data_IF_968677845761
#
_entry.id   IF_968677845761
#
_cell.length_a   1.000
_cell.length_b   1.000
_cell.length_c   1.000
_cell.angle_alpha   90.00
_cell.angle_beta   90.00
_cell.angle_gamma   90.00
#
_symmetry.space_group_name_H-M   'P 1'
#
loop_
_entity.id
_entity.type
_entity.pdbx_description
1 polymer ?
#
# COMPACT_ATOMS: atom_id res chain seq x y z
N UNK A 1 0.91 -49.12 26.66
CA UNK A 1 -0.15 -49.23 25.46
C UNK A 1 -0.97 -48.00 26.28
N UNK A 2 0.43 -46.86 26.04
CA UNK A 2 -0.09 -44.84 26.51
C UNK A 2 0.85 -44.47 25.39
N UNK A 3 1.31 -44.57 24.55
CA UNK A 3 2.56 -43.79 23.81
C UNK A 3 1.76 -43.68 22.23
N UNK A 4 0.43 -43.97 21.77
CA UNK A 4 -0.10 -43.65 20.61
C UNK A 4 -1.36 -42.58 20.36
N UNK A 5 -1.23 -41.80 21.41
CA UNK A 5 -2.49 -40.70 21.82
C UNK A 5 -2.05 -38.88 21.77
N UNK A 6 -0.71 -39.37 21.82
CA UNK A 6 -0.44 -38.12 22.13
C UNK A 6 0.04 -37.32 20.66
N UNK A 7 -0.01 -38.34 19.58
CA UNK A 7 0.98 -37.53 17.95
C UNK A 7 -0.49 -37.03 17.25
N UNK A 8 -2.05 -37.23 17.45
CA UNK A 8 -3.08 -36.88 16.76
C UNK A 8 -3.33 -35.50 17.12
N UNK A 9 -2.97 -34.75 17.81
CA UNK A 9 -3.11 -33.15 18.32
C UNK A 9 -2.26 -32.01 18.45
N UNK A 10 -0.98 -32.86 17.52
CA UNK A 10 0.40 -31.72 17.11
C UNK A 10 0.06 -31.31 15.87
N UNK A 11 -0.97 -32.17 14.89
CA UNK A 11 -0.98 -31.91 13.73
C UNK A 11 -1.81 -30.31 13.21
N UNK A 12 -2.39 -30.22 14.08
CA UNK A 12 -3.50 -29.15 13.72
C UNK A 12 -3.23 -27.41 14.07
N UNK A 13 -1.78 -27.68 14.31
CA UNK A 13 -1.21 -26.28 14.26
C UNK A 13 -0.46 -25.57 13.45
N UNK A 14 -0.04 -26.42 12.34
CA UNK A 14 1.35 -25.93 11.36
C UNK A 14 0.49 -25.40 9.92
N UNK A 15 -0.61 -24.80 9.68
CA UNK A 15 -1.28 -24.37 8.80
C UNK A 15 -2.07 -22.93 8.81
N UNK A 16 -1.38 -22.09 8.83
CA UNK A 16 -2.29 -20.58 8.60
C UNK A 16 -2.98 -20.13 10.04
N UNK A 17 -4.27 -19.31 9.68
CA UNK A 17 -5.57 -19.26 10.12
C UNK A 17 -6.54 -20.83 10.91
N UNK A 18 -6.47 -20.31 12.22
CA UNK A 18 -7.77 -21.78 12.34
C UNK A 18 -8.93 -22.06 11.82
N UNK A 19 -9.85 -22.88 12.34
CA UNK A 19 -10.59 -23.27 11.76
C UNK A 19 -12.14 -21.69 12.28
N UNK A 20 -11.60 -22.00 13.57
CA UNK A 20 -12.54 -20.48 13.96
C UNK A 20 -12.13 -19.02 13.15
N UNK A 21 -11.19 -18.96 13.38
CA UNK A 21 -10.51 -17.06 12.26
C UNK A 21 -11.08 -17.53 10.82
N UNK A 22 -10.84 -18.14 10.14
CA UNK A 22 -11.80 -18.55 8.81
C UNK A 22 -13.64 -18.70 8.66
N UNK A 23 -13.93 -19.01 9.61
CA UNK A 23 -15.08 -19.11 9.57
C UNK A 23 -15.54 -17.33 10.14
N UNK A 24 -14.92 -16.34 11.10
CA UNK A 24 -14.79 -15.49 11.32
C UNK A 24 -14.60 -14.24 10.33
N UNK A 25 -13.20 -14.79 9.33
CA UNK A 25 -13.25 -14.04 8.10
C UNK A 25 -13.79 -13.99 7.14
N UNK A 26 -14.64 -15.33 6.77
CA UNK A 26 -15.17 -15.33 5.53
C UNK A 26 -17.06 -14.55 6.19
N UNK A 27 -17.09 -14.71 7.44
CA UNK A 27 -18.40 -13.74 7.64
C UNK A 27 -18.41 -12.59 7.44
N UNK A 28 -16.96 -11.89 7.76
CA UNK A 28 -16.69 -10.55 7.66
C UNK A 28 -16.46 -10.13 5.95
N UNK A 29 -15.84 -10.84 5.64
CA UNK A 29 -15.93 -10.78 3.94
C UNK A 29 -17.43 -10.38 3.21
N UNK A 30 -18.05 -11.70 3.88
CA UNK A 30 -19.59 -11.16 3.26
C UNK A 30 -20.13 -10.20 3.42
N UNK A 31 -20.48 -9.60 4.92
CA UNK A 31 -20.46 -8.34 5.42
C UNK A 31 -19.82 -7.00 5.00
N UNK A 32 -18.21 -7.13 4.50
CA UNK A 32 -18.01 -5.72 4.10
C UNK A 32 -18.35 -5.95 2.28
N UNK A 33 -17.69 -6.81 1.88
CA UNK A 33 -18.22 -6.77 0.52
C UNK A 33 -19.88 -5.79 0.27
N UNK A 34 -20.69 -6.97 1.05
CA UNK A 34 -22.36 -6.19 0.63
C UNK A 34 -22.62 -4.81 1.33
N UNK A 35 -21.32 -4.10 2.05
CA UNK A 35 -21.21 -2.87 2.72
C UNK A 35 -20.42 -1.74 1.44
N UNK A 36 -19.60 -1.99 0.97
CA UNK A 36 -18.82 -1.96 -0.32
C UNK A 36 -19.88 -1.81 -1.61
N UNK A 37 -20.18 -2.73 -1.86
CA UNK A 37 -21.63 -2.63 -3.00
C UNK A 37 -22.42 -1.38 -2.78
N UNK A 38 -23.23 -1.61 -1.52
CA UNK A 38 -24.45 -0.50 -1.64
C UNK A 38 -23.77 0.47 -1.22
N UNK A 39 -22.79 0.93 -0.89
CA UNK A 39 -22.18 2.47 -0.96
C UNK A 39 -21.45 3.18 -1.80
N UNK A 40 -21.01 2.55 -2.77
CA UNK A 40 -20.57 2.63 -4.29
C UNK A 40 -21.37 2.97 -4.90
N UNK A 41 -22.98 1.92 -5.09
CA UNK A 41 -24.16 2.16 -5.83
C UNK A 41 -24.34 3.57 -5.33
N UNK A 42 -24.68 3.99 -4.29
CA UNK A 42 -25.52 5.51 -3.78
C UNK A 42 -24.00 6.00 -4.26
N UNK A 43 -23.01 6.39 -3.98
CA UNK A 43 -22.21 7.23 -4.47
C UNK A 43 -22.31 7.16 -5.89
N UNK A 44 -22.36 6.51 -6.56
CA UNK A 44 -22.15 6.49 -8.01
C UNK A 44 -24.11 6.73 -8.84
N UNK A 45 -24.85 6.54 -7.87
CA UNK A 45 -25.98 7.06 -8.76
C UNK A 45 -26.39 8.75 -8.05
N UNK A 46 -25.31 9.25 -6.82
CA UNK A 46 -25.28 10.77 -6.51
C UNK A 46 -24.45 11.63 -7.64
N UNK A 47 -23.34 10.83 -8.17
CA UNK A 47 -22.55 11.27 -8.88
C UNK A 47 -22.82 11.59 -10.29
N UNK A 48 -23.69 10.63 -11.14
CA UNK A 48 -24.27 10.59 -11.97
C UNK A 48 -25.84 11.78 -11.72
N UNK A 49 -26.44 12.29 -10.56
CA UNK A 49 -27.20 13.27 -10.42
C UNK A 49 -26.82 14.54 -10.43
N UNK A 50 -25.38 15.05 -9.86
CA UNK A 50 -24.42 15.98 -9.44
C UNK A 50 -23.30 16.57 -10.72
N UNK A 51 -23.34 15.30 -11.10
CA UNK A 51 -22.60 15.00 -12.70
C UNK A 51 -20.58 14.98 -12.17
N UNK A 52 -20.43 14.64 -10.99
CA UNK A 52 -19.19 14.44 -10.76
C UNK A 52 -18.91 13.28 -11.57
N UNK A 53 -17.08 13.35 -11.60
CA UNK A 53 -16.46 12.54 -12.22
C UNK A 53 -16.87 10.87 -11.61
N UNK A 54 -17.31 9.57 -11.97
CA UNK A 54 -17.71 8.74 -11.71
C UNK A 54 -15.51 7.85 -10.90
N UNK A 55 -14.84 7.80 -12.46
CA UNK A 55 -13.51 7.70 -12.59
C UNK A 55 -13.19 8.93 -13.88
N UNK A 56 -11.52 8.05 -13.99
CA UNK A 56 -11.06 9.12 -14.98
C UNK A 56 -9.59 8.60 -14.72
N UNK A 57 -8.45 9.13 -15.79
CA UNK A 57 -7.23 9.39 -15.41
C UNK A 57 -6.69 10.60 -15.63
N UNK A 58 -5.70 11.57 -14.69
CA UNK A 58 -5.11 13.10 -14.60
C UNK A 58 -4.05 12.76 -15.31
N UNK A 59 -3.51 14.13 -15.96
CA UNK A 59 -2.57 14.13 -17.14
C UNK A 59 -1.58 14.12 -16.01
N UNK A 60 -1.23 13.43 -14.68
CA UNK A 60 0.26 12.90 -14.19
C UNK A 60 0.15 11.90 -13.95
N UNK A 61 -1.00 10.95 -14.83
CA UNK A 61 -0.84 9.99 -14.84
C UNK A 61 -1.51 8.64 -13.77
N UNK A 62 -2.26 9.77 -12.85
CA UNK A 62 -3.11 9.31 -11.45
C UNK A 62 -4.74 8.67 -11.96
N UNK A 63 -5.06 7.60 -11.49
CA UNK A 63 -5.83 7.35 -12.01
C UNK A 63 -7.02 7.31 -11.14
N UNK A 64 -8.15 7.51 -10.99
CA UNK A 64 -8.77 7.48 -10.23
C UNK A 64 -10.46 6.89 -10.33
N UNK A 65 -11.05 6.65 -8.86
CA UNK A 65 -12.49 5.82 -9.22
C UNK A 65 -13.41 6.73 -7.81
N UNK A 66 -14.38 6.70 -8.01
CA UNK A 66 -15.69 6.95 -6.90
C UNK A 66 -15.63 6.18 -6.02
N UNK A 67 -15.92 5.47 -4.70
CA UNK A 67 -16.04 4.55 -4.25
C UNK A 67 -16.89 4.53 -3.16
N UNK A 68 -17.07 6.01 -2.53
CA UNK A 68 -18.60 5.64 -1.40
C UNK A 68 -18.65 7.37 -0.94
N UNK A 69 -19.45 7.47 0.07
CA UNK A 69 -19.79 9.00 0.32
C UNK A 69 -19.63 8.94 1.93
N UNK A 70 -18.88 9.97 2.21
CA UNK A 70 -18.54 10.47 3.26
C UNK A 70 -20.31 11.10 4.22
N UNK A 71 -20.27 10.64 5.67
CA UNK A 71 -21.26 10.96 6.24
C UNK A 71 -21.64 12.30 6.15
N UNK A 72 -21.27 13.75 5.50
CA UNK A 72 -21.44 14.84 5.19
C UNK A 72 -22.15 14.76 3.89
N UNK A 73 -22.13 13.75 2.68
CA UNK A 73 -21.90 13.38 1.55
C UNK A 73 -21.26 13.88 0.64
N UNK A 74 -20.07 14.26 1.08
CA UNK A 74 -19.31 14.65 0.15
C UNK A 74 -18.55 13.39 -0.78
N UNK A 75 -18.18 13.38 -2.12
CA UNK A 75 -17.56 11.71 -2.57
C UNK A 75 -15.95 11.58 -2.26
N UNK A 76 -16.03 10.09 -1.59
CA UNK A 76 -14.73 10.07 -1.75
C UNK A 76 -14.24 9.01 -2.92
N UNK A 77 -13.01 9.49 -3.17
CA UNK A 77 -12.33 8.73 -4.54
C UNK A 77 -10.80 8.19 -4.03
N UNK A 78 -10.53 6.80 -4.56
CA UNK A 78 -9.52 6.27 -4.47
C UNK A 78 -8.73 6.80 -5.68
N UNK A 79 -7.17 6.86 -5.23
CA UNK A 79 -6.09 7.46 -6.30
C UNK A 79 -4.95 6.30 -6.52
N UNK A 80 -4.05 6.84 -6.95
CA UNK A 80 -2.70 5.86 -7.61
C UNK A 80 -1.30 6.52 -7.98
N UNK A 81 -0.16 5.95 -7.55
CA UNK A 81 1.28 6.59 -7.74
C UNK A 81 2.33 5.43 -7.77
N UNK A 82 3.59 5.98 -8.12
CA UNK A 82 4.55 5.11 -8.42
C UNK A 82 6.01 5.39 -8.65
N UNK A 83 7.20 4.34 -8.41
CA UNK A 83 8.46 4.26 -9.02
C UNK A 83 9.47 3.27 -7.91
N UNK A 84 11.30 2.97 -8.44
CA UNK A 84 12.23 2.01 -8.07
C UNK A 84 13.18 1.69 -6.88
N UNK A 85 13.63 0.53 -6.59
CA UNK A 85 14.36 0.41 -5.39
C UNK A 85 15.20 -0.78 -4.75
N UNK A 86 15.01 -1.82 -5.84
CA UNK A 86 15.69 -3.19 -5.02
C UNK A 86 17.20 -2.85 -4.46
N UNK A 87 18.07 -2.18 -4.99
CA UNK A 87 19.69 -2.10 -4.43
C UNK A 87 19.45 -0.87 -3.04
N UNK A 88 18.63 0.15 -3.24
CA UNK A 88 18.30 1.01 -1.91
C UNK A 88 17.80 0.47 -0.76
N UNK A 89 17.41 -0.93 -0.67
CA UNK A 89 16.88 -1.81 0.31
C UNK A 89 17.89 -3.02 0.85
N UNK A 90 18.88 -3.08 -0.12
CA UNK A 90 19.71 -4.28 -0.12
C UNK A 90 18.74 -5.17 -0.30
N UNK A 91 17.74 -5.48 -1.10
CA UNK A 91 17.01 -7.12 -1.68
C UNK A 91 17.69 -7.83 -2.55
N UNK A 92 18.57 -6.65 -3.78
CA UNK A 92 19.84 -7.34 -4.63
C UNK A 92 20.67 -7.96 -4.21
N UNK A 93 20.90 -8.25 -3.19
CA UNK A 93 21.96 -9.27 -2.22
C UNK A 93 21.52 -10.62 -2.25
N UNK A 94 20.14 -10.58 -2.03
CA UNK A 94 19.47 -12.22 -1.95
C UNK A 94 19.15 -12.58 -3.34
N UNK A 95 19.25 -11.80 -4.31
CA UNK A 95 19.08 -12.71 -5.76
C UNK A 95 20.39 -13.80 -6.01
N UNK A 96 19.81 -14.71 -7.17
CA UNK A 96 20.62 -15.52 -7.54
C UNK A 96 22.21 -15.25 -7.51
N UNK A 97 22.63 -13.84 -8.34
CA UNK A 97 23.53 -13.14 -8.54
C UNK A 97 24.01 -12.44 -7.38
N UNK A 98 23.43 -12.46 -6.17
CA UNK A 98 24.08 -11.19 -5.17
C UNK A 98 24.87 -11.75 -4.42
N UNK A 99 25.46 -11.20 -3.41
CA UNK A 99 26.50 -11.39 -2.84
C UNK A 99 26.14 -12.45 -1.43
N UNK A 100 25.24 -12.09 -1.08
CA UNK A 100 24.61 -13.46 0.47
C UNK A 100 24.53 -14.77 -0.71
N UNK A 101 24.95 -15.31 -1.90
CA UNK A 101 24.84 -16.60 -1.92
C UNK A 101 23.70 -17.61 -1.48
N UNK A 102 22.36 -16.72 -0.91
CA UNK A 102 20.85 -17.20 -0.58
C UNK A 102 19.82 -17.70 -1.96
N UNK A 103 20.61 -17.16 -3.01
CA UNK A 103 19.29 -17.56 -4.32
C UNK A 103 18.05 -17.10 -4.28
N UNK A 104 17.61 -16.58 -3.56
CA UNK A 104 15.78 -16.33 -2.94
C UNK A 104 15.35 -15.83 -4.34
N UNK A 105 14.32 -15.89 -4.48
CA UNK A 105 13.42 -15.33 -5.63
C UNK A 105 11.71 -15.23 -5.40
N UNK A 106 11.45 -15.51 -4.26
CA UNK A 106 9.96 -16.04 -3.72
C UNK A 106 9.60 -17.29 -4.34
N UNK A 107 10.12 -18.02 -4.95
CA UNK A 107 9.45 -19.26 -5.58
C UNK A 107 8.34 -20.36 -4.39
N UNK A 108 6.86 -20.33 -4.88
CA UNK A 108 6.34 -21.19 -4.17
C UNK A 108 5.43 -20.12 -3.43
N UNK A 109 6.02 -18.99 -3.19
CA UNK A 109 4.88 -17.80 -2.15
C UNK A 109 3.56 -16.93 -3.24
N UNK A 110 3.03 -16.82 -2.53
CA UNK A 110 1.61 -16.17 -3.10
C UNK A 110 1.84 -15.10 -2.39
N UNK A 111 1.62 -13.77 -3.27
CA UNK A 111 1.55 -12.34 -2.51
C UNK A 111 0.31 -11.72 -3.15
N UNK A 112 -0.73 -11.23 -2.44
CA UNK A 112 -2.10 -10.20 -2.66
C UNK A 112 -1.50 -8.87 -3.12
N UNK A 113 -2.10 -8.00 -4.37
CA UNK A 113 -2.44 -7.03 -4.57
C UNK A 113 -3.77 -6.75 -4.62
N UNK A 114 -4.03 -5.41 -4.48
CA UNK A 114 -5.38 -4.57 -4.53
C UNK A 114 -4.57 -3.09 -5.27
N UNK A 115 -5.79 -2.98 -6.29
CA UNK A 115 -5.07 -1.74 -7.39
C UNK A 115 -6.21 -0.69 -7.99
N UNK A 116 -6.02 0.03 -8.24
CA UNK A 116 -6.84 1.35 -9.72
C UNK A 116 -7.38 0.05 -10.84
N UNK A 117 -7.20 -1.12 -10.80
CA UNK A 117 -7.72 -2.05 -11.81
C UNK A 117 -6.55 -3.23 -12.44
N UNK A 118 -7.11 -4.09 -13.44
CA UNK A 118 -6.65 -5.49 -13.34
C UNK A 118 -4.91 -5.30 -13.81
N UNK A 119 -4.14 -6.34 -13.12
CA UNK A 119 -2.95 -6.46 -13.53
C UNK A 119 -2.94 -6.79 -15.45
N UNK A 120 -2.13 -6.77 -15.95
CA UNK A 120 -1.83 -6.89 -17.08
C UNK A 120 -0.82 -8.62 -17.29
N UNK A 121 -1.85 -9.64 -17.21
CA UNK A 121 -0.96 -11.02 -16.48
C UNK A 121 -0.30 -11.50 -17.97
N UNK A 122 -0.29 -10.76 -18.83
CA UNK A 122 0.09 -11.17 -20.25
C UNK A 122 1.88 -10.43 -20.10
N UNK A 123 1.87 -9.62 -20.13
CA UNK A 123 3.36 -8.79 -20.12
C UNK A 123 4.17 -9.92 -19.62
N UNK A 124 5.45 -9.71 -20.39
CA UNK A 124 6.92 -10.52 -20.43
C UNK A 124 7.27 -11.13 -18.79
N UNK A 125 7.08 -9.87 -18.41
CA UNK A 125 7.59 -9.68 -16.89
C UNK A 125 6.87 -10.59 -15.82
N UNK A 126 5.22 -10.93 -16.08
CA UNK A 126 4.38 -11.34 -15.36
C UNK A 126 3.67 -12.80 -15.73
N UNK A 127 3.64 -12.85 -17.12
CA UNK A 127 3.43 -14.11 -17.94
C UNK A 127 3.58 -15.12 -16.80
N UNK A 128 2.02 -15.66 -16.64
CA UNK A 128 2.52 -17.30 -15.88
C UNK A 128 2.08 -17.34 -14.16
N UNK A 129 2.32 -15.84 -13.87
CA UNK A 129 2.76 -15.99 -12.18
C UNK A 129 1.63 -14.80 -11.76
N UNK A 130 0.30 -14.36 -12.37
CA UNK A 130 -0.76 -13.60 -12.06
C UNK A 130 -1.66 -13.70 -12.27
N UNK A 131 -2.65 -13.84 -10.94
CA UNK A 131 -4.07 -14.23 -10.99
C UNK A 131 -5.06 -13.26 -10.68
N UNK A 132 -6.15 -13.14 -11.91
CA UNK A 132 -6.88 -11.99 -11.38
C UNK A 132 -8.23 -12.75 -10.64
N UNK A 133 -8.36 -12.10 -9.12
CA UNK A 133 -9.14 -13.11 -7.99
C UNK A 133 -10.71 -12.91 -8.23
N UNK A 134 -10.90 -11.01 -8.36
CA UNK A 134 -11.95 -10.42 -8.83
C UNK A 134 -12.82 -10.06 -9.68
N UNK A 135 -11.72 -11.09 -10.87
CA UNK A 135 -12.76 -10.74 -12.53
C UNK A 135 -12.81 -9.39 -12.63
N UNK A 136 -12.03 -8.35 -12.33
CA UNK A 136 -11.37 -7.14 -13.24
C UNK A 136 -11.02 -7.24 -14.57
N UNK A 137 -11.41 -6.11 -15.33
CA UNK A 137 -11.18 -6.32 -16.42
C UNK A 137 -10.38 -5.51 -17.62
N UNK A 138 -10.65 -4.31 -16.60
CA UNK A 138 -10.26 -2.91 -16.93
C UNK A 138 -8.64 -2.63 -16.50
N UNK A 139 -7.81 -2.60 -17.58
CA UNK A 139 -6.30 -2.82 -17.27
C UNK A 139 -5.34 -1.50 -16.68
N UNK A 140 -5.04 -1.69 -15.65
CA UNK A 140 -4.33 -0.46 -15.00
C UNK A 140 -2.81 -0.67 -14.97
N UNK A 141 -2.29 0.73 -15.64
CA UNK A 141 -0.60 0.98 -15.63
C UNK A 141 -0.31 1.07 -14.92
N UNK A 142 -1.06 1.23 -13.98
CA UNK A 142 -0.49 1.26 -12.18
C UNK A 142 -0.22 0.16 -11.41
N UNK A 143 -1.38 -1.00 -11.50
CA UNK A 143 -1.69 -2.25 -10.84
C UNK A 143 -0.38 -2.90 -12.06
N UNK A 144 -0.19 -2.79 -12.94
CA UNK A 144 0.70 -3.25 -13.81
C UNK A 144 2.10 -3.13 -13.68
N UNK A 145 2.34 -1.83 -12.91
CA UNK A 145 3.91 -1.24 -12.52
C UNK A 145 3.95 -1.91 -11.34
N UNK A 146 3.04 -2.29 -10.51
CA UNK A 146 2.75 -2.76 -9.00
C UNK A 146 3.73 -4.01 -8.96
N UNK A 147 2.63 -4.69 -9.94
CA UNK A 147 3.23 -6.23 -10.02
C UNK A 147 4.22 -6.39 -10.49
N UNK A 148 4.97 -5.44 -11.47
CA UNK A 148 6.28 -5.36 -12.05
C UNK A 148 6.96 -5.66 -10.98
N UNK A 149 7.23 -4.56 -10.30
CA UNK A 149 8.17 -4.11 -8.57
C UNK A 149 8.21 -5.13 -7.55
N UNK A 150 6.82 -5.88 -7.38
CA UNK A 150 7.19 -7.11 -6.77
C UNK A 150 7.51 -8.26 -6.93
N UNK A 151 7.16 -8.84 -8.48
CA UNK A 151 7.24 -10.03 -9.14
C UNK A 151 7.74 -9.73 -10.72
N UNK A 152 8.19 -9.05 -10.93
CA UNK A 152 9.34 -8.83 -12.34
C UNK A 152 9.96 -9.86 -12.70
N UNK A 153 9.91 -10.96 -13.57
CA UNK A 153 10.67 -11.52 -13.80
C UNK A 153 12.13 -11.25 -14.44
N UNK A 154 12.47 -9.90 -14.22
CA UNK A 154 13.49 -9.46 -14.95
C UNK A 154 14.52 -9.94 -16.53
N UNK A 155 13.31 -10.03 -17.03
CA UNK A 155 13.30 -10.25 -19.19
C UNK A 155 14.01 -9.21 -19.11
N UNK A 156 13.67 -8.10 -19.06
CA UNK A 156 14.47 -6.70 -18.49
C UNK A 156 14.79 -6.50 -17.74
N UNK A 157 16.55 -6.26 -17.66
CA UNK A 157 17.36 -6.30 -16.24
C UNK A 157 16.76 -4.98 -15.29
N UNK A 158 16.28 -4.12 -15.67
CA UNK A 158 15.85 -3.00 -15.25
C UNK A 158 14.45 -3.14 -14.33
N UNK A 159 14.41 -4.10 -15.06
CA UNK A 159 12.52 -4.32 -14.15
C UNK A 159 12.50 -5.30 -13.49
N UNK A 160 13.50 -5.75 -12.81
CA UNK A 160 13.36 -7.22 -11.97
C UNK A 160 12.87 -6.72 -10.88
N UNK A 161 11.69 -7.59 -10.66
CA UNK A 161 11.32 -7.27 -9.23
C UNK A 161 11.60 -8.24 -8.28
N UNK A 162 11.41 -7.38 -6.58
CA UNK A 162 11.79 -8.01 -5.57
C UNK A 162 12.15 -9.40 -5.33
N UNK A 163 10.86 -10.23 -5.35
CA UNK A 163 11.09 -11.38 -5.32
C UNK A 163 10.30 -12.16 -7.19
N UNK A 164 11.37 -12.20 -8.23
CA UNK A 164 10.97 -12.62 -9.18
C UNK A 164 10.46 -14.07 -9.27
N UNK A 165 10.13 -14.57 -9.04
CA UNK A 165 9.20 -15.77 -9.19
C UNK A 165 8.59 -16.36 -7.94
N UNK A 166 7.50 -15.35 -7.79
CA UNK A 166 6.75 -15.45 -6.48
C UNK A 166 5.43 -15.12 -7.64
N UNK A 167 4.18 -15.73 -7.08
CA UNK A 167 2.39 -15.52 -7.81
C UNK A 167 2.13 -13.97 -7.10
N UNK A 168 1.19 -13.29 -8.00
CA UNK A 168 0.81 -12.70 -7.45
C UNK A 168 -0.66 -13.01 -7.77
N UNK A 169 -1.63 -12.87 -6.42
CA UNK A 169 -3.62 -12.62 -6.89
C UNK A 169 -3.85 -11.19 -6.59
N UNK A 170 -3.83 -11.04 -7.79
CA UNK A 170 -4.80 -9.72 -8.27
C UNK A 170 -5.77 -9.12 -8.20
N UNK A 171 -6.00 -8.09 -7.68
CA UNK A 171 -7.79 -7.62 -7.21
C UNK A 171 -7.78 -6.11 -7.99
N UNK A 172 -9.08 -5.61 -8.52
CA UNK A 172 -9.08 -4.31 -8.20
C UNK A 172 -9.43 -3.55 -6.94
N UNK A 173 -9.72 -2.37 -6.92
CA UNK A 173 -9.38 -1.58 -5.33
C UNK A 173 -11.02 -2.12 -4.64
N UNK A 174 -11.92 -2.54 -5.78
CA UNK A 174 -13.33 -2.32 -5.42
C UNK A 174 -13.75 -3.58 -4.28
N UNK A 175 -14.49 -3.27 -3.07
CA UNK A 175 -14.83 -4.26 -2.51
C UNK A 175 -12.93 -4.56 -1.59
N UNK A 176 -12.29 -4.24 -1.61
CA UNK A 176 -11.29 -4.49 -0.94
C UNK A 176 -11.22 -4.74 0.63
N UNK A 177 -11.59 -4.50 1.46
CA UNK A 177 -11.68 -4.77 2.73
C UNK A 177 -12.13 -6.42 2.76
N UNK A 178 -13.56 -6.99 2.20
CA UNK A 178 -14.40 -7.60 1.93
C UNK A 178 -13.48 -8.88 1.21
N UNK A 179 -12.97 -8.53 0.02
CA UNK A 179 -11.84 -9.76 -0.41
C UNK A 179 -10.26 -9.89 0.11
N UNK A 180 -10.00 -8.91 0.98
CA UNK A 180 -8.69 -9.17 2.18
C UNK A 180 -9.09 -10.01 2.94
N UNK A 181 -10.54 -10.12 3.53
CA UNK A 181 -10.91 -10.63 4.62
C UNK A 181 -10.91 -12.08 4.25
N UNK A 182 -11.54 -12.21 3.10
CA UNK A 182 -11.98 -13.65 2.29
C UNK A 182 -10.67 -14.31 1.92
N UNK A 183 -9.60 -13.66 1.47
CA UNK A 183 -8.35 -14.05 0.72
C UNK A 183 -7.46 -14.49 1.93
N UNK A 184 -7.18 -13.47 3.09
CA UNK A 184 -6.83 -13.99 4.29
C UNK A 184 -7.55 -15.57 4.89
N UNK A 185 -8.78 -14.94 4.74
CA UNK A 185 -9.39 -16.76 5.64
C UNK A 185 -8.57 -17.80 4.87
N UNK A 186 -8.30 -17.88 3.60
CA UNK A 186 -8.30 -19.12 2.18
C UNK A 186 -6.60 -19.11 2.48
N UNK A 187 -5.83 -17.99 3.31
CA UNK A 187 -4.66 -18.28 4.06
C UNK A 187 -3.33 -17.38 3.49
N UNK A 188 -3.82 -16.06 2.38
CA UNK A 188 -3.11 -15.23 1.93
C UNK A 188 -2.30 -14.61 3.12
N UNK A 189 -1.13 -14.49 2.89
CA UNK A 189 -0.43 -13.99 4.13
C UNK A 189 0.39 -12.86 3.98
N UNK A 190 0.32 -11.98 2.61
CA UNK A 190 0.85 -10.24 2.50
C UNK A 190 0.01 -10.20 1.07
N UNK A 191 0.10 -8.46 1.16
CA UNK A 191 -0.41 -8.24 0.59
C UNK A 191 0.24 -6.62 0.09
N UNK A 192 0.26 -6.15 -1.24
CA UNK A 192 0.07 -4.73 -1.09
C UNK A 192 -1.07 -3.85 -1.31
N UNK A 193 -0.97 -2.67 -1.06
CA UNK A 193 -1.91 -1.72 -1.27
C UNK A 193 -1.42 -0.31 -1.60
N UNK A 194 -1.35 0.09 -3.17
CA UNK A 194 -0.40 1.44 -4.00
C UNK A 194 -1.82 2.31 -3.61
N UNK A 195 -2.67 2.70 -3.00
CA UNK A 195 -3.86 3.60 -3.11
C UNK A 195 -4.71 4.23 -2.19
N UNK A 196 -5.16 5.33 -2.25
CA UNK A 196 -5.39 5.73 -0.89
C UNK A 196 -6.67 6.50 -1.03
N UNK A 197 -7.79 6.92 -0.33
CA UNK A 197 -8.55 8.11 -0.50
C UNK A 197 -7.88 9.48 -0.39
N UNK A 198 -8.64 10.40 -1.33
CA UNK A 198 -8.16 11.82 -1.04
C UNK A 198 -8.14 12.45 -0.10
N UNK A 199 -7.48 12.89 0.38
CA UNK A 199 -7.17 14.42 1.63
C UNK A 199 -6.40 15.59 1.20
N UNK A 200 -7.14 17.14 2.11
CA UNK A 200 -6.19 17.40 1.82
C UNK A 200 -6.23 18.61 0.40
N UNK A 201 -5.17 18.90 -0.46
CA UNK A 201 -5.04 19.69 -1.63
C UNK A 201 -5.03 18.58 -2.74
N UNK A 202 -5.86 18.70 -3.80
CA UNK A 202 -6.00 17.76 -5.18
C UNK A 202 -6.50 18.65 -6.18
N UNK A 203 -5.25 18.57 -7.05
CA UNK A 203 -5.07 19.89 -8.73
C UNK A 203 -6.21 19.57 -9.19
N UNK A 204 -6.76 19.66 -9.84
CA UNK A 204 -8.20 19.68 -11.19
C UNK A 204 -8.86 18.26 -11.08
N UNK A 205 -9.22 17.78 -9.72
CA UNK A 205 -9.83 16.77 -9.34
C UNK A 205 -10.96 16.58 -9.66
N UNK A 206 -11.68 17.73 -10.17
CA UNK A 206 -13.41 18.05 -10.92
C UNK A 206 -12.92 18.00 -12.09
N UNK A 207 -11.88 18.58 -12.84
CA UNK A 207 -11.69 18.68 -14.48
C UNK A 207 -12.03 19.95 -14.47
N UNK A 208 -11.80 21.04 -14.35
CA UNK A 208 -11.60 22.56 -14.50
C UNK A 208 -10.63 23.75 -14.13
N UNK A 209 -9.23 22.72 -14.33
CA UNK A 209 -7.97 23.72 -14.15
C UNK A 209 -8.24 24.05 -12.78
N UNK A 210 -8.58 23.62 -11.40
CA UNK A 210 -8.57 24.14 -10.07
C UNK A 210 -8.20 23.42 -9.12
N UNK A 211 -7.83 23.82 -7.91
CA UNK A 211 -7.55 23.37 -6.70
C UNK A 211 -8.65 22.85 -6.21
N UNK A 212 -8.82 21.90 -5.31
CA UNK A 212 -9.95 21.29 -4.89
C UNK A 212 -9.21 20.87 -3.49
N UNK A 213 -9.99 21.79 -1.97
CA UNK A 213 -9.46 20.90 -0.94
C UNK A 213 -10.82 20.17 -0.43
N UNK A 214 -10.25 19.20 0.08
CA UNK A 214 -10.92 17.17 0.59
C UNK A 214 -11.47 17.22 1.78
N UNK A 215 -10.84 18.39 2.83
CA UNK A 215 -11.36 18.57 4.23
C UNK A 215 -12.75 19.10 3.94
N UNK A 216 -13.19 19.49 5.22
CA UNK A 216 -14.67 19.43 5.83
C UNK A 216 -14.22 20.90 6.52
N UNK A 217 -15.06 22.24 6.03
CA UNK A 217 -15.10 23.22 6.92
C UNK A 217 -16.34 23.35 7.87
N UNK A 218 -16.88 22.12 8.21
CA UNK A 218 -17.57 22.37 9.18
C UNK A 218 -17.19 21.24 10.40
N UNK A 219 -16.15 20.87 10.11
CA UNK A 219 -14.96 20.32 11.52
C UNK A 219 -13.65 21.03 11.51
N UNK A 220 -13.04 21.44 10.47
CA UNK A 220 -11.80 22.42 10.62
C UNK A 220 -11.98 23.11 9.38
N UNK A 221 -12.01 24.69 9.43
CA UNK A 221 -11.79 25.63 8.08
C UNK A 221 -10.42 25.50 8.25
N UNK A 222 -9.38 25.19 8.10
CA UNK A 222 -7.80 24.96 8.18
C UNK A 222 -7.66 23.80 7.89
N UNK A 223 -7.73 22.78 8.12
CA UNK A 223 -6.78 21.37 8.64
C UNK A 223 -7.87 20.33 7.70
N UNK A 224 -7.13 19.35 7.11
CA UNK A 224 -8.28 18.11 6.71
C UNK A 224 -8.17 17.32 7.81
N UNK A 225 -9.23 17.39 8.44
CA UNK A 225 -9.56 16.27 9.77
C UNK A 225 -8.94 15.10 9.43
N UNK A 226 -8.89 14.27 8.38
CA UNK A 226 -8.82 13.51 7.77
C UNK A 226 -7.16 12.64 7.97
N UNK A 227 -6.67 13.84 7.79
CA UNK A 227 -5.01 13.42 8.33
C UNK A 227 -4.57 12.97 9.71
N UNK A 228 -3.89 12.39 9.89
CA UNK A 228 -3.80 11.07 11.36
C UNK A 228 -5.68 10.79 12.02
N UNK A 229 -6.42 10.63 11.45
CA UNK A 229 -7.57 10.32 12.22
C UNK A 229 -8.14 9.41 12.02
N UNK A 230 -8.42 8.31 12.94
CA UNK A 230 -8.65 6.68 13.14
C UNK A 230 -10.38 6.62 13.09
N UNK A 231 -10.39 6.10 11.87
CA UNK A 231 -11.89 5.91 11.60
C UNK A 231 -12.73 4.57 11.78
N UNK A 232 -14.07 4.95 10.78
CA UNK A 232 -14.43 3.19 10.99
C UNK A 232 -13.82 2.16 9.97
N UNK A 233 -13.39 2.56 9.28
CA UNK A 233 -12.84 1.83 7.94
C UNK A 233 -11.02 1.28 8.17
N UNK A 234 -10.47 2.82 9.15
CA UNK A 234 -9.37 2.14 9.78
C UNK A 234 -9.43 1.20 10.79
N UNK A 235 -10.43 1.33 11.78
CA UNK A 235 -10.42 0.15 12.52
C UNK A 235 -10.94 -0.88 11.93
N UNK A 236 -11.86 -1.57 10.82
CA UNK A 236 -12.42 -2.70 9.94
C UNK A 236 -11.10 -3.10 9.27
N UNK A 237 -9.62 -2.46 8.57
CA UNK A 237 -8.74 -3.07 8.15
C UNK A 237 -7.59 -3.50 9.55
N UNK A 238 -7.45 -2.99 10.65
CA UNK A 238 -7.02 -3.49 11.74
C UNK A 238 -7.71 -4.28 12.80
N UNK A 239 -9.49 -5.36 12.40
CA UNK A 239 -9.79 -6.00 12.70
C UNK A 239 -9.73 -7.37 12.01
N UNK A 240 -9.37 -6.63 10.29
CA UNK A 240 -8.92 -7.96 9.37
C UNK A 240 -7.41 -8.66 9.70
N UNK A 241 -7.01 -7.68 10.17
CA UNK A 241 -5.43 -8.09 10.65
C UNK A 241 -5.11 -8.85 11.90
N UNK A 242 -6.22 -8.44 12.79
CA UNK A 242 -6.05 -9.33 13.94
C UNK A 242 -6.64 -10.32 14.12
N UNK A 243 -7.85 -10.56 13.29
CA UNK A 243 -7.89 -12.31 13.08
C UNK A 243 -7.45 -12.75 12.15
N UNK A 244 -6.67 -12.24 11.19
CA UNK A 244 -5.48 -12.81 10.50
C UNK A 244 -4.24 -13.00 10.81
N UNK A 245 -3.53 -13.51 11.47
CA UNK A 245 -2.23 -13.42 12.56
C UNK A 245 -1.07 -13.42 11.87
N UNK A 246 -1.27 -14.02 10.74
CA UNK A 246 -0.22 -14.61 9.87
C UNK A 246 -0.28 -13.27 8.43
N UNK A 247 -1.40 -12.73 8.59
CA UNK A 247 -1.84 -12.22 7.27
C UNK A 247 -1.28 -10.21 7.09
N UNK A 248 0.11 -9.77 6.86
CA UNK A 248 0.63 -8.56 6.86
C UNK A 248 -0.16 -7.86 5.69
N UNK A 249 -0.45 -6.51 5.96
CA UNK A 249 -1.02 -5.36 4.62
C UNK A 249 -0.15 -4.35 5.10
N UNK A 250 0.81 -4.21 3.50
CA UNK A 250 1.71 -3.39 3.14
C UNK A 250 0.98 -2.12 2.36
N UNK A 251 1.12 -0.84 3.07
CA UNK A 251 0.66 0.03 2.60
C UNK A 251 1.71 1.50 1.76
N UNK A 252 1.12 2.27 0.97
CA UNK A 252 1.73 3.56 0.78
C UNK A 252 1.48 4.47 1.69
N UNK A 253 1.99 5.62 2.35
CA UNK A 253 2.04 6.56 2.86
C UNK A 253 1.53 7.74 2.78
N UNK A 254 1.60 7.85 1.19
CA UNK A 254 0.79 8.94 0.57
C UNK A 254 1.90 10.15 0.28
N UNK A 255 1.17 11.00 -0.57
CA UNK A 255 2.26 12.13 -1.53
C UNK A 255 1.95 13.25 -1.68
N UNK A 256 1.12 13.50 -0.43
CA UNK A 256 0.21 14.67 -0.07
C UNK A 256 1.01 16.31 0.68
N UNK A 257 2.58 15.21 0.78
CA UNK A 257 3.28 16.80 1.71
C UNK A 257 3.71 18.06 0.97
N UNK A 258 3.82 18.17 -0.36
CA UNK A 258 4.09 19.07 -1.32
C UNK A 258 2.87 19.69 -1.74
N UNK A 259 1.83 19.60 -1.35
CA UNK A 259 0.60 20.35 -1.70
C UNK A 259 0.76 21.51 -1.23
N UNK A 260 1.11 22.54 -1.85
CA UNK A 260 0.78 23.49 -1.28
C UNK A 260 0.07 24.47 -1.96
N UNK A 261 -1.03 25.13 -1.39
CA UNK A 261 -1.64 26.37 -2.17
C UNK A 261 -2.01 27.76 -1.32
N UNK A 262 -1.24 29.01 -2.52
CA UNK A 262 -1.08 30.15 -1.94
C UNK A 262 -2.43 30.83 -1.47
N UNK A 263 -2.47 31.38 -0.14
CA UNK A 263 -3.87 32.21 0.79
C UNK A 263 -4.41 33.15 -0.27
N UNK A 264 -6.04 32.95 -0.75
CA UNK A 264 -6.87 33.68 -1.22
C UNK A 264 -6.42 33.22 -2.47
N UNK A 265 -5.87 31.83 -2.78
CA UNK A 265 -5.99 31.10 -4.41
C UNK A 265 -7.67 30.81 -4.55
N UNK A 266 -8.73 30.62 -5.37
CA UNK A 266 -9.64 30.52 -5.28
C UNK A 266 -9.21 28.56 -5.65
N UNK A 267 -10.15 28.06 -5.02
CA UNK A 267 -10.39 26.54 -5.13
C UNK A 267 -12.00 25.93 -4.73
N UNK A 268 -11.97 24.63 -4.89
CA UNK A 268 -13.49 24.03 -4.57
C UNK A 268 -13.16 23.47 -3.48
N UNK A 269 -14.32 23.57 -2.56
CA UNK A 269 -14.60 23.16 -1.04
C UNK A 269 -16.13 22.48 -1.15
N UNK A 270 -16.00 21.41 -0.43
CA UNK A 270 -17.47 20.79 -0.16
C UNK A 270 -17.97 21.72 0.45
N UNK A 271 -19.40 22.16 0.35
CA UNK A 271 -20.38 23.05 1.11
C UNK A 271 -21.64 21.85 1.68
N UNK A 272 -21.90 22.01 2.67
CA UNK A 272 -22.92 21.22 3.66
C UNK A 272 -24.37 21.43 3.01
N UNK A 273 -24.38 23.01 3.03
CA UNK A 273 -25.56 23.73 3.21
C UNK A 273 -26.01 23.38 2.18
N UNK A 274 -25.88 23.49 0.51
CA UNK A 274 -26.06 22.87 -0.48
C UNK A 274 -26.18 21.66 -1.41
N UNK A 275 -25.28 21.21 -0.67
CA UNK A 275 -24.47 19.46 -0.57
C UNK A 275 -24.03 19.60 -1.95
N UNK A 276 -22.81 20.13 -2.30
CA UNK A 276 -22.20 20.31 -3.71
C UNK A 276 -20.90 20.76 -3.42
N UNK A 277 -20.29 20.95 -4.23
CA UNK A 277 -19.13 21.76 -4.11
C UNK A 277 -19.09 23.29 -4.83
N UNK A 278 -18.17 24.33 -4.05
CA UNK A 278 -18.34 26.25 -4.12
C UNK A 278 -17.30 26.15 -4.04
N UNK A 279 -17.22 27.35 -4.67
CA UNK A 279 -15.79 28.62 -5.07
C UNK A 279 -15.50 28.82 -3.67
N UNK A 280 -14.41 28.43 -3.01
CA UNK A 280 -13.99 29.45 -2.01
C UNK A 280 -12.68 30.32 -1.97
N UNK A 281 -12.54 31.34 -1.63
CA UNK A 281 -10.66 32.15 -1.42
C UNK A 281 -9.76 31.99 -0.10
N UNK A 282 -10.88 31.18 0.93
CA UNK A 282 -10.46 30.96 2.16
C UNK A 282 -9.30 30.36 2.31
N UNK A 283 -8.11 30.80 3.40
CA UNK A 283 -7.32 30.19 3.36
C UNK A 283 -7.04 28.96 4.26
N UNK A 284 -6.79 28.01 3.52
CA UNK A 284 -6.06 26.52 4.28
C UNK A 284 -4.66 26.35 4.62
N UNK A 285 -4.75 25.32 5.87
CA UNK A 285 -2.98 24.64 5.50
C UNK A 285 -2.98 23.79 4.86
N UNK A 286 -1.41 24.28 4.35
CA UNK A 286 -1.04 23.38 3.53
C UNK A 286 -1.12 22.18 3.79
N UNK A 287 -0.84 20.22 2.92
CA UNK A 287 -0.97 19.18 3.64
C UNK A 287 0.48 18.90 4.37
N UNK A 288 1.66 19.43 4.03
CA UNK A 288 2.99 19.65 4.98
C UNK A 288 3.25 20.33 5.67
N UNK A 289 4.68 19.93 6.18
CA UNK A 289 5.28 18.91 6.16
C UNK A 289 5.14 17.59 7.13
N UNK A 290 3.97 18.34 7.86
CA UNK A 290 3.36 16.90 9.02
C UNK A 290 2.18 16.93 8.79
N UNK A 291 1.95 15.82 9.57
CA UNK A 291 0.54 15.54 9.31
C UNK A 291 -0.32 15.30 8.18
N UNK A 292 0.09 14.28 7.16
CA UNK A 292 -0.34 14.08 6.13
C UNK A 292 -0.30 12.61 6.00
N UNK A 293 -0.72 11.71 6.69
CA UNK A 293 -1.02 10.79 6.46
C UNK A 293 -2.58 10.43 6.79
N UNK A 294 -2.96 9.99 5.75
CA UNK A 294 -4.90 9.95 6.06
C UNK A 294 -5.32 8.54 6.26
N UNK A 295 -6.33 8.03 6.24
CA UNK A 295 -7.44 7.17 6.40
C UNK A 295 -6.41 5.73 6.73
N UNK A 296 -6.52 4.28 5.90
CA UNK A 296 -5.59 2.85 6.29
C UNK A 296 -4.48 3.17 6.12
N UNK A 297 -3.66 4.19 5.87
CA UNK A 297 -2.50 4.30 5.86
C UNK A 297 -2.26 4.45 7.48
N UNK A 298 -2.99 4.53 8.33
CA UNK A 298 -2.76 4.99 10.03
C UNK A 298 -3.45 4.03 10.32
N UNK A 299 -3.65 2.83 9.80
CA UNK A 299 -4.01 1.37 10.69
C UNK A 299 -2.95 0.97 11.40
N UNK A 300 -3.31 0.69 12.89
CA UNK A 300 -1.84 -0.09 13.95
C UNK A 300 -1.36 -1.43 13.00
N UNK A 301 -2.57 -1.96 12.57
CA UNK A 301 -1.74 -3.32 12.14
C UNK A 301 -0.73 -3.49 10.99
N UNK A 302 -1.18 -2.28 9.92
CA UNK A 302 -0.50 -2.44 8.76
C UNK A 302 0.51 -1.50 8.78
N UNK A 303 1.63 -2.22 8.11
CA UNK A 303 2.78 -1.79 7.44
C UNK A 303 2.64 -0.89 6.49
N UNK A 304 2.99 0.66 6.90
CA UNK A 304 2.92 1.84 6.64
C UNK A 304 4.34 2.26 5.87
N UNK A 305 4.79 2.47 4.40
CA UNK A 305 5.73 2.70 4.01
C UNK A 305 5.82 3.85 3.12
N UNK A 306 6.98 5.17 3.76
CA UNK A 306 6.77 6.03 3.03
C UNK A 306 8.40 5.83 1.56
N UNK A 307 8.08 6.96 0.73
CA UNK A 307 9.11 7.16 -0.05
C UNK A 307 10.73 8.14 -0.19
N UNK A 308 11.92 7.34 -0.18
CA UNK A 308 13.37 7.95 -0.51
C UNK A 308 13.53 8.29 -1.48
N UNK A 309 14.51 9.09 -1.88
CA UNK A 309 15.37 9.17 -3.24
C UNK A 309 15.94 7.86 -3.64
N UNK A 310 16.66 7.83 -4.67
CA UNK A 310 17.32 6.95 -5.07
C UNK A 310 18.54 6.64 -4.20
N UNK A 311 19.36 6.02 -3.71
CA UNK A 311 20.62 5.12 -3.19
C UNK A 311 21.67 4.41 -4.21
N UNK A 312 22.19 4.94 -4.91
CA UNK A 312 22.80 4.84 -6.08
C UNK A 312 24.08 3.45 -6.24
N UNK A 313 24.56 3.62 -5.09
CA UNK A 313 25.62 2.40 -4.82
C UNK A 313 24.75 1.78 -3.11
N UNK A 314 23.86 1.99 -2.63
CA UNK A 314 23.39 1.25 -1.48
C UNK A 314 23.85 2.28 -0.56
N UNK A 315 22.74 1.69 0.62
CA UNK A 315 23.65 2.45 1.89
C UNK A 315 24.49 2.03 2.71
N UNK A 316 25.40 3.28 3.38
CA UNK A 316 26.57 3.34 3.76
C UNK A 316 26.24 3.84 5.22
N UNK A 317 25.58 4.94 5.14
CA UNK A 317 25.27 5.86 6.22
C UNK A 317 24.37 6.59 6.37
N UNK A 318 23.53 7.09 7.39
CA UNK A 318 22.30 7.66 7.62
C UNK A 318 22.30 8.83 6.68
N UNK A 319 23.40 9.81 6.20
CA UNK A 319 22.94 10.48 5.12
C UNK A 319 23.12 10.42 4.01
N UNK A 320 22.85 9.13 3.40
CA UNK A 320 22.24 8.86 2.36
C UNK A 320 21.17 8.57 1.72
N UNK A 321 20.64 8.99 2.99
CA UNK A 321 19.05 8.44 3.05
C UNK A 321 18.13 9.78 2.84
N UNK A 322 17.38 10.45 2.32
CA UNK A 322 16.93 11.66 1.68
C UNK A 322 15.25 11.07 1.75
N UNK A 323 14.43 11.90 1.83
CA UNK A 323 13.02 11.67 2.14
C UNK A 323 12.53 12.33 0.54
N UNK A 324 12.13 11.66 -0.18
CA UNK A 324 11.30 12.56 -1.22
C UNK A 324 10.38 13.43 -1.34
N UNK A 325 9.99 14.71 -2.02
CA UNK A 325 9.67 15.79 -1.84
C UNK A 325 8.24 15.82 -1.41
N UNK A 326 7.83 14.64 -2.03
CA UNK A 326 5.87 14.37 -1.85
C UNK A 326 5.94 13.48 -0.53
N UNK A 327 6.73 12.50 -0.40
CA UNK A 327 6.27 11.68 0.86
C UNK A 327 5.68 11.96 1.99
N UNK A 328 4.57 11.54 2.08
CA UNK A 328 3.67 12.06 3.25
C UNK A 328 4.40 11.59 4.54
N UNK A 329 4.04 11.99 5.74
CA UNK A 329 4.77 11.63 7.17
C UNK A 329 3.90 12.36 8.16
N UNK A 330 3.91 11.65 9.33
CA UNK A 330 3.31 12.04 10.41
C UNK A 330 3.23 13.11 11.46
N UNK A 331 3.02 13.40 12.81
CA UNK A 331 2.35 12.17 13.45
C UNK A 331 1.51 11.59 13.19
N UNK A 332 0.50 11.11 13.86
CA UNK A 332 -0.82 10.61 13.74
C UNK A 332 -1.79 11.25 15.18
N UNK A 333 -3.13 11.86 14.58
CA UNK A 333 -3.98 12.46 15.71
C UNK A 333 -3.37 11.89 17.20
N UNK A 334 -3.24 10.46 17.36
CA UNK A 334 -2.83 9.92 18.72
C UNK A 334 -1.45 9.90 18.91
N UNK A 335 -0.67 10.51 18.37
CA UNK A 335 0.97 10.59 18.44
C UNK A 335 1.74 9.05 17.73
N UNK A 336 1.54 8.15 17.40
CA UNK A 336 2.33 6.88 16.52
C UNK A 336 2.55 7.49 15.64
N UNK A 337 4.03 7.07 15.15
CA UNK A 337 4.88 6.98 14.32
C UNK A 337 4.20 6.11 13.30
N UNK A 338 4.29 7.01 12.13
CA UNK A 338 4.28 6.75 10.96
C UNK A 338 4.75 7.29 9.78
N UNK A 339 5.27 6.96 8.60
CA UNK A 339 5.03 5.87 8.29
C UNK A 339 6.24 5.19 9.29
N UNK A 340 5.47 4.03 9.18
CA UNK A 340 6.82 2.77 9.82
C UNK A 340 8.18 2.82 9.38
N UNK A 341 8.24 2.72 8.05
CA UNK A 341 9.64 2.54 7.20
C UNK A 341 9.74 3.30 6.20
N UNK A 342 10.89 3.39 5.81
CA UNK A 342 10.73 3.95 4.01
C UNK A 342 11.53 3.29 3.23
N UNK A 343 11.37 3.14 1.81
CA UNK A 343 11.93 2.55 0.60
C UNK A 343 12.26 3.36 -0.21
N UNK A 344 12.58 3.18 -1.18
CA UNK A 344 13.35 3.84 -2.89
C UNK A 344 11.76 4.29 -3.36
N UNK A 345 10.92 5.16 -3.67
CA UNK A 345 9.94 5.79 -3.91
C UNK A 345 10.17 6.82 -5.10
N UNK A 346 11.47 6.74 -5.82
CA UNK A 346 11.84 7.78 -6.40
C UNK A 346 12.71 7.43 -7.54
N UNK A 347 12.58 7.13 -9.00
CA UNK A 347 12.88 6.56 -9.52
C UNK A 347 13.14 5.17 -10.67
N UNK A 348 11.52 4.60 -10.63
CA UNK A 348 11.59 3.04 -10.47
C UNK A 348 11.23 2.68 -12.19
N UNK A 349 11.67 1.80 -12.98
CA UNK A 349 11.41 1.13 -14.08
C UNK A 349 10.60 0.21 -14.18
N UNK A 350 9.86 -0.30 -14.39
CA UNK A 350 8.66 -1.67 -14.49
C UNK A 350 7.58 -1.81 -15.62
N UNK A 351 7.05 -3.05 -15.24
CA UNK A 351 5.84 -2.98 -16.63
C UNK A 351 4.76 -2.06 -16.49
N UNK A 352 4.43 -2.10 -17.39
CA UNK A 352 3.19 -1.26 -17.70
C UNK A 352 1.85 -1.65 -18.71
N UNK A 353 1.04 -1.91 -18.28
CA UNK A 353 -0.34 -2.32 -19.09
C UNK A 353 -0.63 -2.05 -20.62
N UNK A 354 -0.27 -0.64 -21.39
CA UNK A 354 0.06 -0.61 -22.57
C UNK A 354 0.46 -1.61 -23.73
N UNK A 355 1.33 -2.89 -23.08
CA UNK A 355 1.66 -3.69 -23.82
C UNK A 355 2.35 -4.58 -23.31
N UNK A 356 2.63 -5.68 -23.86
CA UNK A 356 3.40 -6.68 -23.17
C UNK A 356 4.62 -6.50 -23.25
N UNK A 357 5.39 -5.71 -23.80
CA UNK A 357 6.77 -5.39 -23.43
C UNK A 357 7.00 -3.60 -23.46
N UNK A 358 6.02 -3.29 -22.74
CA UNK A 358 6.05 -1.96 -22.24
C UNK A 358 6.61 -1.32 -21.35
N UNK A 359 7.38 -0.40 -21.05
CA UNK A 359 7.91 -0.36 -19.58
C UNK A 359 7.51 1.31 -19.31
N UNK A 360 7.71 2.02 -18.05
CA UNK A 360 7.42 2.81 -17.72
C UNK A 360 7.70 3.62 -16.69
N UNK A 361 8.48 4.61 -16.34
CA UNK A 361 9.37 5.51 -15.52
C UNK A 361 7.92 5.95 -14.66
N UNK A 362 7.77 5.71 -13.26
CA UNK A 362 7.04 6.65 -12.28
C UNK A 362 7.48 6.73 -10.90
N UNK A 363 6.81 7.64 -9.79
CA UNK A 363 7.24 8.49 -8.60
C UNK A 363 6.15 8.45 -7.52
N UNK A 364 6.55 7.63 -6.40
CA UNK A 364 5.05 7.66 -5.19
C UNK A 364 5.79 7.06 -4.47
N UNK A 365 5.12 7.22 -3.14
CA UNK A 365 4.91 5.92 -2.28
C UNK A 365 4.38 4.81 -2.70
N UNK A 366 3.63 4.35 -3.45
CA UNK A 366 3.05 3.40 -4.00
C UNK A 366 4.00 2.31 -4.61
N UNK A 367 5.48 2.54 -4.69
CA UNK A 367 6.53 1.76 -5.22
C UNK A 367 7.28 1.81 -4.24
N UNK A 368 7.59 2.43 -3.11
CA UNK A 368 7.94 1.64 -2.01
C UNK A 368 7.61 1.09 -1.24
N UNK A 369 6.17 0.36 -1.45
CA UNK A 369 5.71 -0.40 -0.45
C UNK A 369 5.58 -1.36 -1.32
N UNK A 370 5.62 -1.67 -3.04
CA UNK A 370 5.55 -2.99 -3.75
C UNK A 370 7.13 -3.39 -3.20
N UNK A 371 7.78 -2.69 -3.42
CA UNK A 371 9.33 -2.75 -3.05
C UNK A 371 9.49 -3.67 -1.41
N UNK A 372 9.42 -2.88 -0.54
CA UNK A 372 8.98 -3.53 0.85
C UNK A 372 8.14 -5.25 0.68
N UNK A 373 6.68 -4.82 -0.12
CA UNK A 373 5.88 -6.29 -0.08
C UNK A 373 6.97 -7.49 -0.89
N UNK A 374 7.48 -7.28 -1.59
CA UNK A 374 8.47 -7.80 -2.77
C UNK A 374 9.31 -8.22 -1.97
N UNK A 375 9.87 -7.66 -1.38
CA UNK A 375 11.17 -8.14 0.10
C UNK A 375 10.79 -8.59 1.16
N UNK A 376 10.09 -8.79 1.89
CA UNK A 376 9.11 -9.25 2.90
C UNK A 376 8.16 -10.66 2.21
N UNK A 377 8.27 -10.82 0.83
CA UNK A 377 8.40 -12.28 0.19
C UNK A 377 9.01 -12.94 0.20
N UNK A 378 10.40 -12.30 0.55
CA UNK A 378 11.29 -12.88 0.72
C UNK A 378 11.69 -13.52 2.13
N UNK A 379 11.60 -12.28 2.99
CA UNK A 379 11.60 -13.18 4.73
C UNK A 379 10.69 -14.10 4.60
N UNK A 380 9.06 -14.78 4.02
CA UNK A 380 8.52 -16.06 4.47
C UNK A 380 9.02 -16.73 3.69
N UNK A 381 9.66 -16.63 2.52
CA UNK A 381 9.96 -17.56 1.97
C UNK A 381 11.53 -18.40 2.63
N UNK A 382 12.64 -17.61 3.02
CA UNK A 382 13.30 -18.30 3.82
C UNK A 382 12.75 -18.79 5.48
N UNK A 383 11.87 -18.22 6.46
CA UNK A 383 11.76 -18.63 7.13
C UNK A 383 11.09 -19.92 7.27
N UNK A 384 9.88 -19.80 5.92
CA UNK A 384 9.34 -21.30 5.56
C UNK A 384 10.12 -22.22 5.32
N UNK A 385 11.29 -21.71 4.47
CA UNK A 385 12.46 -22.98 4.19
C UNK A 385 12.81 -23.73 5.47
N UNK A 386 13.47 -22.63 6.59
CA UNK A 386 13.72 -22.90 7.52
C UNK A 386 12.99 -23.74 8.59
N UNK A 387 11.78 -23.33 8.62
CA UNK A 387 10.71 -23.71 9.56
C UNK A 387 9.28 -24.96 9.60
N UNK A 388 9.22 -24.95 8.25
CA UNK A 388 8.25 -25.54 7.64
C UNK A 388 6.66 -24.79 7.94
N UNK A 389 6.67 -23.10 8.50
CA UNK A 389 5.89 -22.75 8.76
C UNK A 389 6.25 -20.97 8.41
N UNK A 390 4.78 -19.93 8.11
CA UNK A 390 5.18 -18.59 8.09
C UNK A 390 5.36 -17.92 9.40
N UNK A 391 5.95 -16.60 9.32
CA UNK A 391 6.10 -15.88 10.09
C UNK A 391 4.90 -15.15 10.79
N UNK A 392 4.47 -15.12 11.76
CA UNK A 392 2.99 -14.10 11.94
C UNK A 392 3.58 -12.73 11.46
N UNK A 393 2.32 -11.81 11.58
CA UNK A 393 2.43 -10.56 10.63
C UNK A 393 3.22 -9.93 11.40
N UNK A 394 2.82 -9.61 12.88
CA UNK A 394 3.74 -8.98 13.76
C UNK A 394 4.59 -9.68 14.06
N UNK A 395 5.20 -10.31 13.71
CA UNK A 395 6.54 -10.74 13.77
C UNK A 395 7.68 -10.63 12.31
N UNK A 396 7.02 -10.54 10.90
CA UNK A 396 7.01 -10.19 9.98
C UNK A 396 7.45 -8.26 10.17
N UNK A 397 6.19 -7.75 10.31
CA UNK A 397 6.35 -6.59 10.53
C UNK A 397 7.48 -5.80 11.92
N UNK A 398 7.78 -6.51 12.77
CA UNK A 398 8.76 -6.27 13.66
C UNK A 398 10.51 -6.45 13.05
N UNK A 399 10.67 -7.70 12.68
CA UNK A 399 11.25 -7.90 11.51
C UNK A 399 12.25 -6.74 10.56
N UNK A 400 11.09 -6.37 9.92
CA UNK A 400 10.98 -5.11 9.02
C UNK A 400 11.54 -3.77 9.62
N UNK A 401 10.96 -3.70 10.74
CA UNK A 401 11.34 -2.39 11.68
C UNK A 401 12.66 -2.82 12.35
N UNK A 402 13.01 -3.88 13.00
CA UNK A 402 14.36 -3.86 13.62
C UNK A 402 15.37 -4.01 12.89
N UNK A 403 15.22 -4.62 11.83
CA UNK A 403 16.38 -4.58 11.15
C UNK A 403 16.75 -3.24 10.20
N UNK A 404 16.20 -2.28 10.19
CA UNK A 404 16.01 -0.93 9.34
C UNK A 404 17.55 -0.29 9.77
N UNK A 405 17.60 0.26 8.40
CA UNK A 405 19.10 1.27 8.82
C UNK A 405 18.56 2.30 9.03
N UNK A 406 19.15 3.13 10.18
CA UNK A 406 18.78 4.40 10.43
C UNK A 406 18.84 5.63 9.31
N UNK A 407 18.44 6.53 9.17
CA UNK A 407 17.92 7.29 8.90
C UNK A 407 17.94 9.08 9.37
N UNK A 408 18.31 9.87 8.17
CA UNK A 408 18.37 11.48 9.24
C UNK A 408 19.47 11.95 9.70
N UNK A 409 19.02 12.51 10.54
CA UNK A 409 20.06 13.25 11.10
C UNK A 409 20.13 13.34 12.79
N UNK A 410 19.40 12.15 13.46
CA UNK A 410 18.67 12.24 15.03
C UNK A 410 18.54 10.31 15.16
N UNK A 411 19.42 9.72 15.89
CA UNK A 411 19.21 8.39 15.80
C UNK A 411 17.62 7.67 16.45
N UNK A 412 16.93 6.51 16.18
CA UNK A 412 15.89 6.25 16.42
C UNK A 412 14.59 6.76 15.41
N UNK A 413 13.50 6.10 15.71
CA UNK A 413 12.58 6.99 15.18
C UNK A 413 12.17 8.07 15.12
N UNK A 414 11.29 8.45 13.89
CA UNK A 414 11.02 9.96 13.65
C UNK A 414 9.75 9.78 12.48
N UNK A 415 8.83 10.80 12.69
CA UNK A 415 7.75 11.04 11.89
C UNK A 415 8.12 10.91 10.07
N UNK A 416 9.00 11.04 9.53
CA UNK A 416 9.51 11.08 8.16
C UNK A 416 9.78 10.27 7.36
N UNK A 417 11.01 9.11 8.54
CA UNK A 417 11.36 7.90 8.18
C UNK A 417 11.17 7.04 8.76
N UNK A 418 10.18 7.00 9.74
CA UNK A 418 9.76 5.79 10.85
C UNK A 418 10.76 5.19 11.68
N UNK A 419 11.18 3.98 11.49
CA UNK A 419 12.13 3.25 11.88
C UNK A 419 13.68 3.11 11.41
N UNK A 420 13.10 3.48 9.56
CA UNK A 420 13.88 4.07 9.04
C UNK A 420 13.76 3.14 7.48
N UNK A 421 15.17 3.16 6.68
CA UNK A 421 15.26 2.73 5.73
C UNK A 421 15.06 1.20 5.78
N UNK A 422 14.66 0.28 4.93
CA UNK A 422 14.57 -1.09 4.83
C UNK A 422 16.00 -1.58 4.46
N UNK A 423 16.00 -2.92 5.40
CA UNK A 423 17.04 -3.58 5.05
C UNK A 423 17.23 -4.80 5.08
N UNK A 424 17.21 -5.68 3.41
CA UNK A 424 16.06 -6.67 3.49
C UNK A 424 17.74 -7.99 3.67
N UNK A 425 18.66 -7.69 3.30
CA UNK A 425 19.27 -8.69 3.18
C UNK A 425 20.03 -8.81 4.96
N UNK A 426 19.70 -7.86 5.66
CA UNK A 426 20.05 -7.33 7.53
C UNK A 426 18.97 -8.43 8.56
N UNK A 427 17.40 -8.39 7.71
CA UNK A 427 16.07 -9.09 8.48
C UNK A 427 17.03 -10.20 8.22
N UNK A 428 16.97 -10.68 6.68
CA UNK A 428 17.13 -12.13 5.98
C UNK A 428 18.45 -13.29 7.21
N UNK A 429 19.57 -12.01 7.78
CA UNK A 429 20.76 -12.43 8.31
C UNK A 429 19.94 -13.02 9.44
N UNK A 430 19.29 -11.87 10.15
CA UNK A 430 18.45 -12.41 11.33
C UNK A 430 17.57 -13.47 11.58
N UNK A 431 16.90 -13.98 10.57
CA UNK A 431 16.34 -15.05 10.39
C UNK A 431 16.83 -16.07 10.19
N UNK A 432 17.97 -16.43 10.09
CA UNK A 432 18.97 -17.45 9.85
C UNK A 432 19.81 -17.63 11.27
N UNK A 433 19.58 -16.47 12.25
CA UNK A 433 20.53 -16.99 13.65
C UNK A 433 19.27 -17.57 14.66
#
# INVERSE_FOLDING_TARGET
MFKKFLTVFLLAFLFGQTQSQKQILKSQSETLISKSRAEKKIAVEKANQKRWPIKGKLENGEEYSIQRLAPNGKPIYYHSENFISAKTISTDHLWPDGDSQLFMKGEGMIVGEWDGGATRATHDELTGRVVQVDGAEELSNHATHVAGTMIGAGIYNLAHGMANAATLHTNDWNEDSGEMAAQAGDGLILSNHSYGQRGGWHWNSLGDDKWVWWGDPDVDVNEDYHFGFYDEQTREWDEIAYNAPHYLIVMSAGNDRNDEVANGTEHWVWNTVINDWDLSTDSRDPDGPWDCISYHKICKNVLTVGAVNDIENGYENPGDVSISSFSSYGPVDDGRIKPDIVANGVGLFSSVSTGDQDYESYSGTSMSAPSVTGSLVLFQEMYKTMNDTFLLAATLKALAVHSADEAGNAGGPDYRFGWGLMNTARAVDLIQR
#
